data_IF_533549019545
#
_entry.id   IF_533549019545
#
_cell.length_a   1.000
_cell.length_b   1.000
_cell.length_c   1.000
_cell.angle_alpha   90.00
_cell.angle_beta   90.00
_cell.angle_gamma   90.00
#
_symmetry.space_group_name_H-M   'P 1'
#
loop_
_entity.id
_entity.type
_entity.pdbx_description
1 polymer ?
#
# COMPACT_ATOMS: atom_id res chain seq x y z
N UNK A 1 58.53 -42.02 -32.03
CA UNK A 1 58.54 -41.14 -30.64
C UNK A 1 56.79 -40.42 -30.79
N UNK A 2 55.98 -41.68 -30.69
CA UNK A 2 55.30 -42.23 -29.57
C UNK A 2 54.80 -41.13 -28.73
N UNK A 3 53.84 -41.06 -28.32
CA UNK A 3 52.85 -40.57 -27.26
C UNK A 3 51.87 -39.64 -27.46
N UNK A 4 50.46 -40.09 -27.31
CA UNK A 4 49.87 -40.88 -27.29
C UNK A 4 49.80 -40.50 -25.44
N UNK A 5 48.40 -39.61 -25.40
CA UNK A 5 47.61 -39.31 -24.22
C UNK A 5 46.42 -39.58 -24.37
N UNK A 6 45.44 -40.59 -24.30
CA UNK A 6 43.70 -40.62 -23.93
C UNK A 6 44.13 -41.27 -22.44
N UNK A 7 43.29 -40.85 -21.14
CA UNK A 7 41.51 -40.42 -21.46
C UNK A 7 40.72 -40.05 -20.00
N UNK A 8 39.83 -40.29 -19.42
CA UNK A 8 38.44 -40.89 -19.89
C UNK A 8 37.47 -39.88 -19.83
N UNK A 9 35.91 -39.85 -19.80
CA UNK A 9 35.20 -40.52 -19.32
C UNK A 9 33.83 -40.16 -18.58
N UNK A 10 32.80 -40.30 -19.30
CA UNK A 10 31.95 -39.45 -18.63
C UNK A 10 30.82 -40.26 -17.33
N UNK A 11 30.98 -39.37 -16.42
CA UNK A 11 29.72 -39.74 -15.55
C UNK A 11 28.51 -38.61 -15.27
N UNK A 12 27.53 -38.93 -15.33
CA UNK A 12 25.88 -38.36 -15.19
C UNK A 12 25.57 -38.77 -13.73
N UNK A 13 25.42 -37.37 -12.94
CA UNK A 13 24.29 -37.59 -11.60
C UNK A 13 24.45 -36.45 -11.17
N UNK A 14 23.34 -36.00 -10.89
CA UNK A 14 22.24 -36.41 -10.78
C UNK A 14 21.50 -34.85 -10.17
N UNK A 15 20.58 -34.04 -10.63
CA UNK A 15 19.71 -33.04 -10.35
C UNK A 15 19.36 -32.67 -8.52
N UNK A 16 19.78 -31.44 -7.61
CA UNK A 16 19.58 -31.73 -6.71
C UNK A 16 18.10 -31.27 -6.85
N UNK A 17 17.49 -31.85 -6.31
CA UNK A 17 15.70 -31.70 -5.67
C UNK A 17 15.62 -30.95 -4.85
N UNK A 18 15.14 -29.60 -4.74
CA UNK A 18 15.02 -28.90 -3.45
C UNK A 18 13.16 -29.09 -3.64
N UNK A 19 12.70 -29.66 -3.00
CA UNK A 19 11.15 -29.64 -3.25
C UNK A 19 10.46 -28.24 -3.32
N UNK A 20 10.04 -27.35 -4.20
CA UNK A 20 9.56 -26.48 -3.40
C UNK A 20 7.87 -26.66 -3.29
N UNK A 21 7.41 -26.76 -2.39
CA UNK A 21 5.56 -26.96 -1.32
C UNK A 21 4.95 -25.90 -3.01
N UNK A 22 4.16 -26.87 -3.07
CA UNK A 22 3.01 -26.74 -3.97
C UNK A 22 2.07 -25.33 -3.52
N UNK A 23 2.17 -24.47 -3.08
CA UNK A 23 1.02 -23.34 -2.33
C UNK A 23 0.31 -23.43 -3.24
N UNK A 24 -0.52 -24.01 -3.88
CA UNK A 24 -1.80 -23.78 -4.61
C UNK A 24 -2.31 -22.30 -4.09
N UNK A 25 -1.83 -21.45 -5.34
CA UNK A 25 -2.83 -20.30 -5.14
C UNK A 25 -4.59 -19.68 -5.14
N UNK A 26 -5.39 -19.54 -4.09
CA UNK A 26 -6.50 -19.53 -4.19
C UNK A 26 -6.94 -18.66 -5.56
N UNK A 27 -8.21 -19.27 -6.18
CA UNK A 27 -8.44 -18.65 -7.47
C UNK A 27 -9.56 -16.90 -6.97
N UNK A 28 -9.13 -16.50 -7.67
CA UNK A 28 -8.80 -14.87 -7.13
C UNK A 28 -7.84 -13.84 -7.06
N UNK A 29 -6.75 -14.63 -6.54
CA UNK A 29 -5.72 -13.21 -6.50
C UNK A 29 -4.82 -13.57 -7.68
N UNK A 30 -4.82 -12.19 -8.41
CA UNK A 30 -4.11 -11.48 -9.51
C UNK A 30 -2.90 -11.59 -8.94
N UNK A 31 -2.22 -12.84 -9.74
CA UNK A 31 -0.67 -12.49 -9.98
C UNK A 31 -0.49 -11.22 -10.90
N UNK A 32 -0.12 -10.19 -10.39
CA UNK A 32 0.54 -9.17 -10.94
C UNK A 32 0.11 -8.28 -12.13
N UNK A 33 -1.60 -7.95 -11.25
CA UNK A 33 -2.51 -6.86 -11.96
C UNK A 33 -2.61 -5.95 -11.04
N UNK A 34 -2.76 -4.76 -11.93
CA UNK A 34 -3.25 -3.20 -11.63
C UNK A 34 -4.25 -3.38 -11.02
N UNK A 35 -4.42 -3.02 -9.91
CA UNK A 35 -5.74 -2.64 -8.88
C UNK A 35 -6.77 -1.56 -9.25
N UNK A 36 -8.04 -1.40 -9.13
CA UNK A 36 -8.85 -0.22 -9.47
C UNK A 36 -9.47 0.16 -8.71
N UNK A 37 -9.25 1.12 -7.93
CA UNK A 37 -10.05 1.86 -6.66
C UNK A 37 -11.19 2.30 -7.08
N UNK A 38 -12.33 2.42 -6.05
CA UNK A 38 -13.90 2.87 -6.66
C UNK A 38 -14.04 4.61 -6.28
N UNK A 39 -14.52 5.25 -6.48
CA UNK A 39 -14.40 6.62 -6.73
C UNK A 39 -15.17 7.00 -5.49
N UNK A 40 -14.91 7.41 -4.45
CA UNK A 40 -15.43 7.86 -3.29
C UNK A 40 -17.17 8.58 -3.91
N UNK A 41 -18.30 7.73 -3.44
CA UNK A 41 -19.32 8.57 -3.91
C UNK A 41 -19.67 9.97 -3.26
N UNK A 42 -20.36 11.20 -4.04
CA UNK A 42 -20.06 12.35 -3.51
C UNK A 42 -20.73 12.36 -1.98
N UNK A 43 -20.00 13.26 -0.91
CA UNK A 43 -20.50 13.60 0.16
C UNK A 43 -21.88 13.26 0.69
N UNK A 44 -22.63 14.18 -0.48
CA UNK A 44 -24.13 14.07 -0.34
C UNK A 44 -24.63 13.16 -0.17
N UNK A 45 -24.54 12.06 -0.66
CA UNK A 45 -25.17 10.65 -1.27
C UNK A 45 -24.75 9.53 -0.02
N UNK A 46 -25.79 9.38 0.54
CA UNK A 46 -25.59 7.75 1.53
C UNK A 46 -24.17 6.95 0.70
N UNK A 47 -23.78 6.25 1.66
CA UNK A 47 -23.21 5.00 1.31
C UNK A 47 -23.61 4.14 1.87
N UNK A 48 -23.75 3.09 1.44
CA UNK A 48 -24.69 1.93 1.26
C UNK A 48 -23.64 1.05 2.35
N UNK A 49 -24.17 0.24 3.04
CA UNK A 49 -23.18 -0.44 4.09
C UNK A 49 -22.54 -1.80 2.94
N UNK A 50 -21.19 -1.40 3.45
CA UNK A 50 -20.28 -2.42 2.56
C UNK A 50 -19.87 -3.61 3.44
N UNK A 51 -20.00 -4.78 2.71
CA UNK A 51 -19.49 -5.69 3.14
C UNK A 51 -18.07 -5.77 3.83
N UNK A 52 -18.36 -7.00 4.63
CA UNK A 52 -16.38 -7.11 5.55
C UNK A 52 -15.54 -7.70 3.57
N UNK A 53 -14.90 -6.74 4.06
CA UNK A 53 -13.59 -7.08 3.10
C UNK A 53 -12.92 -9.15 3.19
N UNK A 54 -12.67 -9.62 2.03
CA UNK A 54 -12.39 -10.91 2.02
C UNK A 54 -11.11 -10.60 2.44
N UNK A 55 -10.14 -12.08 3.31
CA UNK A 55 -9.03 -12.19 3.27
C UNK A 55 -8.18 -12.21 1.85
N UNK A 56 -6.95 -11.12 1.90
CA UNK A 56 -6.37 -10.67 0.76
C UNK A 56 -6.76 -10.22 -0.61
N UNK A 57 -8.49 -9.68 -0.48
CA UNK A 57 -8.89 -8.67 -1.01
C UNK A 57 -9.01 -6.94 -0.69
N UNK A 58 -8.46 -6.01 -0.66
CA UNK A 58 -8.92 -5.11 -0.05
C UNK A 58 -9.87 -4.40 -0.55
N UNK A 59 -10.66 -3.03 0.09
CA UNK A 59 -11.93 -2.16 -0.17
C UNK A 59 -10.77 -1.31 -0.41
N UNK A 60 -10.69 -0.76 -2.01
CA UNK A 60 -9.79 0.45 -2.39
C UNK A 60 -10.92 1.66 -2.64
N UNK A 61 -10.48 2.89 -2.41
CA UNK A 61 -11.54 3.74 -2.75
C UNK A 61 -10.48 4.79 -2.98
N UNK A 62 -10.81 5.66 -4.01
CA UNK A 62 -9.76 6.77 -4.57
C UNK A 62 -10.55 8.20 -4.21
N UNK A 63 -10.35 9.09 -3.37
CA UNK A 63 -10.92 10.32 -3.16
C UNK A 63 -10.31 11.68 -3.95
N UNK A 64 -11.17 11.80 -4.77
CA UNK A 64 -10.53 13.35 -5.68
C UNK A 64 -10.91 14.28 -4.92
N UNK A 65 -9.90 15.50 -4.48
CA UNK A 65 -9.94 17.09 -3.80
C UNK A 65 -11.35 17.48 -4.54
N UNK A 66 -10.94 17.98 -5.82
CA UNK A 66 -11.22 18.75 -6.55
C UNK A 66 -13.13 18.31 -6.79
N UNK A 67 -13.87 17.09 -6.65
CA UNK A 67 -14.56 16.33 -6.97
C UNK A 67 -15.46 16.95 -5.57
N UNK A 68 -14.79 16.83 -4.16
CA UNK A 68 -15.26 16.80 -2.91
C UNK A 68 -14.97 18.12 -2.27
N UNK A 69 -14.27 19.28 -2.49
CA UNK A 69 -13.36 20.45 -1.71
C UNK A 69 -14.78 21.16 -1.67
N UNK A 70 -15.62 21.76 -2.25
CA UNK A 70 -16.90 22.67 -1.82
C UNK A 70 -17.79 21.82 -0.86
N UNK A 71 -18.00 20.16 -0.76
CA UNK A 71 -18.99 20.00 -0.07
C UNK A 71 -18.01 19.64 1.14
N UNK A 72 -16.93 19.14 1.22
CA UNK A 72 -16.24 18.61 2.65
C UNK A 72 -16.36 19.60 3.60
N UNK A 73 -16.29 21.57 3.14
CA UNK A 73 -15.81 22.18 3.86
C UNK A 73 -17.49 22.58 4.85
N UNK A 74 -18.51 21.79 4.31
CA UNK A 74 -19.68 22.07 5.12
C UNK A 74 -19.53 20.76 5.74
N UNK A 75 -19.58 19.42 5.60
CA UNK A 75 -19.39 18.30 5.95
C UNK A 75 -18.78 17.96 7.24
N UNK A 76 -17.24 18.80 6.94
CA UNK A 76 -16.37 18.45 7.89
C UNK A 76 -16.50 18.62 9.62
N UNK A 77 -17.18 19.74 9.82
CA UNK A 77 -18.05 19.71 11.42
C UNK A 77 -18.89 18.71 11.79
N UNK A 78 -19.34 17.72 10.65
CA UNK A 78 -20.48 17.10 11.11
C UNK A 78 -19.49 15.70 11.44
N UNK A 79 -18.34 15.53 10.62
CA UNK A 79 -17.81 14.21 10.61
C UNK A 79 -16.70 14.05 11.61
N UNK A 80 -15.68 14.62 11.50
CA UNK A 80 -14.39 15.04 11.82
C UNK A 80 -14.17 15.21 13.40
N UNK A 81 -13.68 15.00 13.78
CA UNK A 81 -13.41 15.18 15.34
C UNK A 81 -12.50 16.51 15.69
N UNK A 82 -12.96 17.21 16.87
CA UNK A 82 -12.29 18.41 17.15
C UNK A 82 -10.59 18.56 16.54
N UNK A 83 -9.60 17.29 17.02
CA UNK A 83 -8.21 17.27 16.56
C UNK A 83 -8.13 16.80 15.21
N UNK A 84 -8.77 16.27 14.33
CA UNK A 84 -8.79 16.24 12.86
C UNK A 84 -9.13 17.61 12.30
N UNK A 85 -9.85 18.47 12.86
CA UNK A 85 -10.43 19.70 12.34
C UNK A 85 -9.12 21.03 12.89
N UNK A 86 -9.18 21.00 14.23
CA UNK A 86 -7.24 21.26 14.26
C UNK A 86 -6.50 21.47 13.52
N UNK A 87 -6.04 19.84 13.38
CA UNK A 87 -5.26 19.59 12.23
C UNK A 87 -5.10 20.10 10.67
N UNK A 88 -6.59 20.20 10.46
CA UNK A 88 -6.79 20.69 9.36
C UNK A 88 -6.50 22.40 8.92
N UNK A 89 -6.65 22.98 10.04
CA UNK A 89 -6.45 24.31 10.41
C UNK A 89 -4.89 25.14 10.27
N UNK A 90 -3.96 23.90 10.52
CA UNK A 90 -2.83 24.26 10.66
C UNK A 90 -2.08 24.32 9.49
N UNK A 91 -2.95 23.93 7.80
CA UNK A 91 -2.41 24.08 6.96
C UNK A 91 -2.25 25.34 6.02
N UNK A 92 -1.00 25.20 6.27
CA UNK A 92 -0.82 26.64 5.49
C UNK A 92 -1.28 27.05 3.96
N UNK A 93 -1.09 26.17 2.88
CA UNK A 93 -2.05 25.66 1.95
C UNK A 93 -3.06 25.36 1.75
N UNK A 94 -3.92 26.11 0.51
CA UNK A 94 -5.87 26.33 0.68
C UNK A 94 -5.76 24.54 -0.12
N UNK A 95 -5.06 24.07 -0.75
CA UNK A 95 -4.84 23.23 -0.99
C UNK A 95 -5.06 21.62 -0.83
N UNK A 96 -3.44 21.49 0.70
CA UNK A 96 -3.20 21.20 1.12
C UNK A 96 -4.40 20.55 2.49
N UNK A 97 -5.00 21.92 2.88
CA UNK A 97 -6.31 21.81 3.75
C UNK A 97 -7.13 20.75 3.44
N UNK A 98 -7.71 21.40 1.97
CA UNK A 98 -8.58 20.49 1.34
C UNK A 98 -8.43 19.16 1.19
N UNK A 99 -7.35 18.66 0.84
CA UNK A 99 -6.58 17.34 0.62
C UNK A 99 -7.09 16.90 1.63
N UNK A 100 -6.47 17.05 3.00
CA UNK A 100 -6.72 16.17 4.24
C UNK A 100 -7.97 16.59 4.45
N UNK A 101 -8.69 17.12 4.71
CA UNK A 101 -10.36 17.75 4.90
C UNK A 101 -11.33 16.51 3.91
N UNK A 102 -10.78 16.22 2.87
CA UNK A 102 -11.33 14.93 1.88
C UNK A 102 -11.12 13.72 2.50
N UNK A 103 -9.57 13.42 2.33
CA UNK A 103 -9.39 12.15 2.90
C UNK A 103 -10.08 11.83 4.54
N UNK A 104 -9.87 12.74 4.95
CA UNK A 104 -10.58 12.38 6.72
C UNK A 104 -12.24 12.18 6.30
N UNK A 105 -12.51 13.22 6.07
CA UNK A 105 -14.18 12.83 6.10
C UNK A 105 -14.61 11.77 4.46
N UNK A 106 -13.81 11.06 3.84
CA UNK A 106 -14.17 9.80 3.28
C UNK A 106 -13.98 8.64 3.84
N UNK A 107 -12.37 8.58 4.58
CA UNK A 107 -12.29 7.37 5.79
C UNK A 107 -13.45 7.18 6.63
N UNK A 108 -13.73 8.34 7.70
CA UNK A 108 -14.18 8.18 8.34
C UNK A 108 -16.08 8.09 7.88
N UNK A 109 -16.28 8.28 6.62
CA UNK A 109 -17.74 7.58 6.06
C UNK A 109 -17.49 6.41 5.34
N UNK A 110 -16.28 5.99 4.91
CA UNK A 110 -15.65 4.69 4.59
C UNK A 110 -16.21 3.66 5.46
N UNK A 111 -14.99 4.05 6.68
CA UNK A 111 -15.47 3.37 7.91
C UNK A 111 -16.73 3.02 8.96
N UNK A 112 -17.53 3.75 8.88
CA UNK A 112 -18.64 4.00 9.54
C UNK A 112 -20.08 2.87 8.39
N UNK A 113 -19.41 2.99 7.31
CA UNK A 113 -20.23 2.19 6.36
C UNK A 113 -19.62 1.47 6.15
N UNK A 114 -18.56 0.65 6.75
CA UNK A 114 -18.25 -0.84 7.13
C UNK A 114 -18.65 -1.39 8.36
N UNK A 115 -18.58 -0.35 9.47
CA UNK A 115 -18.98 -0.88 10.98
C UNK A 115 -20.62 -0.54 11.45
N UNK A 116 -21.28 0.12 10.35
CA UNK A 116 -22.60 0.23 10.31
C UNK A 116 -23.56 1.60 11.22
N UNK A 117 -22.31 2.26 11.41
CA UNK A 117 -22.27 3.50 12.96
C UNK A 117 -22.81 5.09 11.90
N UNK A 118 -22.90 5.99 12.42
CA UNK A 118 -22.35 7.10 11.80
C UNK A 118 -20.59 7.83 11.85
N UNK A 119 -20.42 7.92 10.86
CA UNK A 119 -19.07 8.53 10.42
C UNK A 119 -18.66 8.83 11.21
N UNK A 120 -19.42 10.33 12.50
CA UNK A 120 -19.02 10.87 13.60
C UNK A 120 -18.16 9.59 15.10
N UNK A 121 -19.13 8.70 14.84
CA UNK A 121 -19.26 7.65 15.92
C UNK A 121 -17.99 7.01 15.69
N UNK A 122 -17.32 6.69 14.28
CA UNK A 122 -15.97 6.10 13.78
C UNK A 122 -14.84 6.63 15.25
N UNK A 123 -14.27 6.16 15.98
CA UNK A 123 -13.22 5.82 16.96
C UNK A 123 -12.20 5.41 16.02
N UNK A 124 -10.93 6.28 15.99
CA UNK A 124 -9.92 6.12 14.71
C UNK A 124 -8.78 6.00 16.36
N UNK A 125 -7.93 5.44 16.67
CA UNK A 125 -6.94 5.63 17.78
C UNK A 125 -5.18 5.03 17.19
N UNK A 126 -3.97 5.24 17.92
CA UNK A 126 -3.09 5.32 17.77
C UNK A 126 -2.63 3.82 18.42
N UNK A 127 -2.35 2.73 17.41
CA UNK A 127 -1.57 1.51 18.01
C UNK A 127 0.34 1.52 18.62
N UNK A 128 0.53 0.87 19.40
CA UNK A 128 2.12 1.32 19.93
C UNK A 128 2.86 1.46 18.54
N UNK A 129 3.80 1.85 18.89
CA UNK A 129 5.19 1.84 18.08
C UNK A 129 5.80 0.90 17.57
N UNK A 130 6.06 0.16 16.56
CA UNK A 130 6.87 -1.07 16.72
C UNK A 130 8.12 -0.76 17.13
N UNK A 131 8.64 0.54 16.90
CA UNK A 131 10.34 0.71 16.70
C UNK A 131 10.53 1.25 18.87
N UNK A 132 9.81 1.90 19.44
CA UNK A 132 9.97 2.25 20.64
C UNK A 132 8.22 2.03 21.89
N UNK A 133 7.41 1.32 20.96
CA UNK A 133 5.94 1.17 22.19
C UNK A 133 5.80 2.35 22.27
N UNK A 134 5.49 3.69 22.20
CA UNK A 134 4.99 4.49 22.23
C UNK A 134 3.16 4.93 21.46
N UNK A 135 2.56 5.35 21.96
CA UNK A 135 1.30 5.66 21.19
C UNK A 135 1.20 6.50 20.14
N UNK A 136 2.54 6.47 19.20
CA UNK A 136 1.91 7.62 18.30
C UNK A 136 2.42 6.13 16.97
N UNK A 137 1.96 5.49 17.01
CA UNK A 137 2.33 4.22 15.34
C UNK A 137 1.35 4.83 14.75
N UNK A 138 0.65 3.74 13.94
CA UNK A 138 -0.33 3.97 13.08
C UNK A 138 -1.72 3.83 13.39
N UNK A 139 -2.65 5.17 12.74
CA UNK A 139 -3.98 4.75 13.03
C UNK A 139 -4.58 3.59 12.89
N UNK A 140 -5.35 2.63 13.71
CA UNK A 140 -6.31 1.38 14.02
C UNK A 140 -7.72 1.82 14.52
N UNK A 141 -8.38 0.84 14.56
CA UNK A 141 -9.55 0.43 14.99
C UNK A 141 -9.49 -0.10 16.34
N UNK A 142 -10.10 0.60 17.18
CA UNK A 142 -10.33 -0.10 19.04
C UNK A 142 -10.17 -1.46 18.53
N UNK A 143 -11.09 -2.47 17.81
CA UNK A 143 -11.71 -3.14 18.10
C UNK A 143 -11.01 -4.45 17.29
N UNK A 144 -10.15 -4.31 16.59
CA UNK A 144 -9.09 -5.01 15.81
C UNK A 144 -9.78 -5.39 14.66
N UNK A 145 -10.32 -5.28 14.16
CA UNK A 145 -11.88 -5.83 13.29
C UNK A 145 -11.21 -5.40 12.41
N UNK A 146 -11.42 -4.36 11.61
CA UNK A 146 -11.00 -3.87 10.45
C UNK A 146 -9.58 -3.03 10.63
N UNK A 147 -9.03 -3.42 9.28
CA UNK A 147 -7.78 -2.66 9.31
C UNK A 147 -7.74 -1.77 8.15
N UNK A 148 -7.02 -0.41 8.02
CA UNK A 148 -7.01 0.58 7.20
C UNK A 148 -6.12 1.20 7.03
N UNK A 149 -5.73 1.56 5.65
CA UNK A 149 -5.23 2.67 5.35
C UNK A 149 -5.38 3.70 4.64
N UNK A 150 -4.67 4.72 4.59
CA UNK A 150 -4.83 6.35 4.03
C UNK A 150 -3.19 6.73 3.13
N UNK A 151 -3.51 7.24 2.41
CA UNK A 151 -2.07 8.16 1.80
C UNK A 151 -3.03 9.57 0.75
N UNK A 152 -2.48 10.75 1.04
CA UNK A 152 -3.01 11.22 0.43
C UNK A 152 -1.79 12.28 -0.44
N UNK A 153 -1.85 13.29 -1.44
CA UNK A 153 -0.87 14.24 -2.09
C UNK A 153 -1.24 14.90 -3.32
N UNK A 154 -1.29 15.87 -3.21
CA UNK A 154 -1.86 16.76 -4.12
C UNK A 154 -3.08 16.61 -4.75
N UNK A 155 -3.98 16.83 -4.06
CA UNK A 155 -5.55 16.70 -4.21
C UNK A 155 -6.18 15.60 -4.82
N UNK A 156 -5.01 14.25 -4.28
CA UNK A 156 -5.74 12.64 -4.69
C UNK A 156 -5.59 12.13 -3.21
N UNK A 157 -6.18 11.03 -3.13
CA UNK A 157 -6.25 10.67 -1.80
C UNK A 157 -6.62 8.98 -1.89
N UNK A 158 -6.12 8.00 -1.62
CA UNK A 158 -6.25 6.37 -1.69
C UNK A 158 -6.49 6.09 -0.13
N UNK A 159 -7.61 5.50 0.08
CA UNK A 159 -8.00 4.85 1.35
C UNK A 159 -8.10 3.34 0.73
N UNK A 160 -7.49 2.08 1.78
CA UNK A 160 -7.54 1.11 1.73
C UNK A 160 -8.19 0.32 2.94
N UNK A 161 -9.27 -0.84 3.22
CA UNK A 161 -9.97 -0.94 4.34
C UNK A 161 -9.91 -2.82 4.07
N UNK A 162 -9.58 -3.25 4.67
CA UNK A 162 -9.34 -4.65 4.53
C UNK A 162 -9.29 -5.96 5.92
N UNK A 163 -9.39 -7.00 6.01
CA UNK A 163 -9.35 -7.75 7.00
C UNK A 163 -8.47 -8.24 8.07
N UNK A 164 -7.10 -7.64 7.40
CA UNK A 164 -5.45 -8.04 7.36
C UNK A 164 -4.97 -6.62 7.57
N UNK A 165 -3.58 -6.48 8.37
CA UNK A 165 -3.54 -5.26 7.96
C UNK A 165 -3.20 -5.38 6.54
N UNK A 166 -3.11 -3.72 6.28
CA UNK A 166 -3.01 -3.47 5.00
C UNK A 166 -2.26 -1.53 4.75
N UNK A 167 -1.48 -1.64 3.61
CA UNK A 167 -0.76 -0.36 3.56
C UNK A 167 -1.33 0.19 2.33
N UNK A 168 -1.68 1.76 1.74
CA UNK A 168 -2.27 1.91 0.73
C UNK A 168 -0.60 3.10 0.74
N UNK A 169 -0.27 3.62 -0.79
CA UNK A 169 0.12 4.99 -0.74
C UNK A 169 0.37 5.40 -2.24
N UNK A 170 0.31 6.74 -2.44
CA UNK A 170 -0.22 7.28 -3.60
C UNK A 170 1.10 8.68 -3.30
N UNK A 171 1.41 9.00 -4.53
CA UNK A 171 2.21 10.04 -4.49
C UNK A 171 2.37 10.42 -6.32
N UNK A 172 2.43 11.79 -6.53
CA UNK A 172 3.26 12.15 -7.73
C UNK A 172 4.16 11.50 -8.49
N UNK A 173 4.52 11.74 -9.49
CA UNK A 173 5.93 11.58 -10.62
C UNK A 173 6.37 12.86 -10.14
N UNK A 174 7.84 12.43 -9.53
CA UNK A 174 8.75 13.74 -9.10
C UNK A 174 9.40 13.85 -10.48
N UNK A 175 10.10 15.36 -10.16
CA UNK A 175 10.78 15.63 -11.47
C UNK A 175 12.61 14.58 -11.36
N UNK A 176 12.44 14.76 -12.42
CA UNK A 176 14.15 13.76 -12.52
C UNK A 176 15.06 13.93 -11.39
N UNK A 177 15.08 15.70 -11.40
CA UNK A 177 16.20 15.60 -10.44
C UNK A 177 16.34 15.23 -8.64
N UNK A 178 14.79 14.79 -8.26
CA UNK A 178 14.67 14.33 -7.48
C UNK A 178 14.54 13.10 -7.07
N UNK A 179 14.50 12.29 -8.22
CA UNK A 179 14.63 10.51 -8.44
C UNK A 179 16.00 10.57 -8.02
N UNK A 180 16.83 11.49 -8.76
CA UNK A 180 18.58 11.09 -8.71
C UNK A 180 19.30 11.34 -7.15
N UNK A 181 18.62 11.93 -6.55
CA UNK A 181 18.90 12.27 -5.06
C UNK A 181 18.41 11.46 -4.22
N UNK A 182 17.41 10.55 -4.73
CA UNK A 182 16.48 9.22 -3.64
C UNK A 182 16.82 8.52 -4.14
N UNK A 183 17.08 7.41 -5.29
CA UNK A 183 17.12 6.40 -5.87
C UNK A 183 18.01 6.20 -4.87
N UNK A 184 18.86 6.09 -4.58
CA UNK A 184 20.20 5.82 -3.54
C UNK A 184 19.83 5.24 -2.34
N UNK A 185 18.38 5.91 -2.15
CA UNK A 185 17.92 5.12 -0.80
C UNK A 185 17.12 3.80 -0.47
N UNK A 186 16.61 3.79 -2.14
CA UNK A 186 16.39 1.80 -2.37
C UNK A 186 16.94 0.68 -2.20
N UNK A 187 16.52 -0.35 -2.58
CA UNK A 187 17.25 -1.95 -2.63
C UNK A 187 18.07 -1.77 -3.48
N UNK A 188 19.45 -1.88 -3.29
CA UNK A 188 20.75 -1.47 -4.21
C UNK A 188 20.51 -2.20 -5.84
N UNK A 189 19.60 -3.29 -5.67
CA UNK A 189 19.14 -4.09 -6.89
C UNK A 189 17.89 -2.78 -7.47
N UNK A 190 17.79 -2.18 -6.82
CA UNK A 190 16.24 -1.20 -7.47
C UNK A 190 16.78 -0.46 -8.17
N UNK A 191 17.83 0.21 -7.56
CA UNK A 191 18.42 1.64 -7.66
C UNK A 191 19.21 1.45 -9.19
N UNK A 192 19.98 0.33 -9.48
CA UNK A 192 20.90 -0.59 -10.13
C UNK A 192 20.00 -0.52 -11.34
N UNK A 193 19.05 -1.29 -11.09
CA UNK A 193 17.43 -1.76 -12.51
C UNK A 193 17.05 -0.33 -12.80
N UNK A 194 16.70 1.05 -11.94
CA UNK A 194 16.35 1.97 -12.53
C UNK A 194 17.72 2.91 -13.10
N UNK A 195 18.57 3.24 -13.02
CA UNK A 195 19.59 3.43 -13.58
C UNK A 195 19.98 2.85 -14.76
N UNK A 196 19.62 1.81 -15.04
CA UNK A 196 19.23 1.33 -16.61
C UNK A 196 18.56 1.81 -17.46
N UNK A 197 17.30 2.47 -17.25
CA UNK A 197 16.27 2.68 -17.60
C UNK A 197 16.32 4.29 -18.60
N UNK A 198 17.80 4.75 -19.27
CA UNK A 198 18.19 5.36 -20.20
C UNK A 198 17.09 6.39 -20.91
N UNK A 199 17.28 7.99 -20.58
CA UNK A 199 18.54 8.76 -20.11
C UNK A 199 18.32 9.32 -18.54
N UNK A 200 18.34 8.46 -17.54
CA UNK A 200 17.94 8.94 -16.10
C UNK A 200 16.81 7.70 -15.75
N UNK A 201 16.99 7.68 -14.20
CA UNK A 201 15.83 6.89 -13.58
C UNK A 201 14.54 6.88 -14.32
N UNK A 202 13.50 6.37 -14.49
CA UNK A 202 12.70 6.96 -14.98
C UNK A 202 11.81 7.16 -14.13
N UNK A 203 11.43 8.44 -13.74
CA UNK A 203 10.76 9.02 -12.75
C UNK A 203 9.42 8.44 -11.93
N UNK A 204 8.68 7.80 -13.01
CA UNK A 204 7.64 6.95 -13.20
C UNK A 204 7.78 5.69 -12.89
N UNK A 205 9.23 5.37 -12.74
CA UNK A 205 9.60 3.51 -12.25
C UNK A 205 10.30 4.21 -10.90
N UNK A 206 10.65 4.89 -10.62
CA UNK A 206 11.03 5.06 -8.94
C UNK A 206 10.04 5.44 -8.37
N UNK A 207 8.82 6.00 -8.44
CA UNK A 207 7.48 6.65 -7.94
C UNK A 207 6.75 5.57 -7.89
N UNK A 208 7.40 4.50 -8.91
CA UNK A 208 6.15 2.92 -8.50
C UNK A 208 7.09 2.12 -7.70
N UNK A 209 8.37 2.40 -7.35
CA UNK A 209 9.36 1.60 -6.45
C UNK A 209 8.70 2.09 -5.20
N UNK A 210 8.97 3.62 -4.72
CA UNK A 210 9.12 4.40 -3.81
C UNK A 210 7.01 4.17 -3.20
N UNK A 211 6.34 3.99 -4.14
CA UNK A 211 4.70 3.62 -3.95
C UNK A 211 4.53 2.44 -2.90
N UNK A 212 5.15 1.49 -3.99
CA UNK A 212 5.50 0.10 -3.31
C UNK A 212 6.24 0.01 -1.73
N UNK A 213 7.01 0.65 -1.92
CA UNK A 213 7.96 0.44 -0.04
C UNK A 213 6.93 1.42 0.54
N UNK A 214 6.59 2.55 0.79
CA UNK A 214 5.59 3.02 1.34
C UNK A 214 4.05 2.27 1.94
N UNK A 215 4.26 1.94 0.71
CA UNK A 215 2.46 0.92 1.05
C UNK A 215 3.06 -0.42 1.99
N UNK A 216 3.67 -1.00 1.95
CA UNK A 216 4.45 -2.05 2.75
C UNK A 216 5.02 -1.38 3.92
N UNK A 217 5.89 0.00 3.98
CA UNK A 217 5.94 -0.31 5.60
C UNK A 217 4.74 0.73 6.27
N UNK A 218 3.91 0.93 5.69
CA UNK A 218 2.58 1.62 6.22
C UNK A 218 1.61 0.11 6.51
N UNK A 219 1.40 -0.82 5.75
CA UNK A 219 0.99 -1.89 6.28
C UNK A 219 1.68 -2.63 6.79
N UNK A 220 2.78 -2.37 7.67
CA UNK A 220 3.80 -3.41 8.49
C UNK A 220 3.83 -2.26 10.06
N UNK A 221 3.32 -1.38 9.98
CA UNK A 221 3.16 -0.35 10.99
C UNK A 221 4.33 0.60 11.39
N UNK A 222 5.72 0.13 10.72
CA UNK A 222 7.04 0.83 11.21
C UNK A 222 7.29 1.99 10.54
N UNK A 223 6.67 2.14 9.40
CA UNK A 223 6.25 3.85 9.10
C UNK A 223 7.83 4.04 8.06
N UNK A 224 8.28 5.41 8.33
CA UNK A 224 8.99 5.99 8.03
C UNK A 224 10.66 5.92 9.08
N UNK A 225 10.53 5.03 9.98
CA UNK A 225 11.79 4.21 11.03
C UNK A 225 12.09 3.27 10.25
N UNK A 226 12.02 2.51 9.43
CA UNK A 226 12.36 1.55 8.30
C UNK A 226 13.14 2.06 7.65
N UNK A 227 14.42 0.88 7.28
CA UNK A 227 15.28 1.68 5.95
C UNK A 227 14.11 0.52 5.03
N UNK A 228 14.43 1.54 3.67
CA UNK A 228 13.71 1.51 2.30
C UNK A 228 14.76 0.71 1.61
N UNK A 229 15.94 0.53 1.96
CA UNK A 229 16.58 -0.67 1.40
C UNK A 229 16.79 -1.90 1.50
N UNK A 230 15.95 -2.38 3.12
CA UNK A 230 16.24 -3.55 3.22
C UNK A 230 15.02 -4.72 2.57
N UNK A 231 14.06 -4.01 1.89
CA UNK A 231 13.30 -5.02 1.20
C UNK A 231 13.08 -4.62 -0.37
N UNK A 232 13.37 -5.64 -1.77
CA UNK A 232 13.30 -5.53 -2.86
C UNK A 232 11.63 -6.21 -2.76
N UNK A 233 11.09 -5.02 -3.71
CA UNK A 233 9.49 -5.08 -4.15
C UNK A 233 9.55 -5.28 -5.57
N UNK A 234 10.49 -4.88 -6.43
CA UNK A 234 10.63 -5.05 -7.88
C UNK A 234 10.59 -3.85 -8.47
N UNK A 235 11.43 -2.95 -9.32
CA UNK A 235 11.62 -2.29 -10.48
C UNK A 235 10.15 -2.50 -11.38
N UNK A 236 10.54 -3.97 -12.01
CA UNK A 236 9.63 -3.88 -13.02
C UNK A 236 8.19 -3.40 -12.63
N UNK A 237 7.32 -4.05 -14.14
CA UNK A 237 5.52 -4.01 -14.24
C UNK A 237 5.29 -4.80 -13.19
N UNK A 238 5.38 -6.06 -12.70
CA UNK A 238 5.13 -6.55 -11.81
C UNK A 238 6.01 -6.16 -10.79
N UNK A 239 5.63 -6.02 -9.24
CA UNK A 239 5.50 -6.14 -7.71
C UNK A 239 6.17 -7.10 -7.72
N UNK A 240 7.50 -7.31 -6.44
CA UNK A 240 7.81 -8.75 -6.03
C UNK A 240 6.95 -8.29 -4.52
N UNK A 241 6.54 -9.62 -4.02
CA UNK A 241 5.76 -9.60 -2.72
C UNK A 241 6.73 -9.61 -1.65
N UNK A 242 6.90 -8.74 -0.57
CA UNK A 242 7.77 -9.02 0.64
C UNK A 242 7.18 -9.72 1.42
N UNK A 243 7.76 -11.07 2.03
CA UNK A 243 7.51 -12.36 3.25
C UNK A 243 6.37 -12.41 3.56
N UNK A 244 5.24 -12.77 3.59
CA UNK A 244 3.77 -12.54 4.13
C UNK A 244 2.71 -11.45 3.62
N UNK A 245 3.01 -10.76 2.76
CA UNK A 245 2.54 -9.88 2.23
C UNK A 245 2.15 -10.02 0.94
N UNK A 246 1.40 -9.39 -0.01
CA UNK A 246 0.54 -9.37 -0.83
C UNK A 246 0.87 -7.67 -1.55
N UNK A 247 1.66 -7.77 -2.66
CA UNK A 247 1.82 -5.78 -3.42
C UNK A 247 1.17 -5.96 -4.38
N UNK A 248 0.53 -5.01 -4.70
CA UNK A 248 -0.20 -4.53 -5.86
C UNK A 248 0.04 -3.12 -6.46
N UNK A 249 0.05 -2.79 -7.67
CA UNK A 249 -0.35 -1.43 -8.26
C UNK A 249 -1.33 -0.71 -8.06
N UNK A 250 -1.87 0.02 -7.81
CA UNK A 250 -3.16 0.80 -8.21
C UNK A 250 -3.34 1.60 -9.23
N UNK A 251 -4.39 1.49 -10.15
CA UNK A 251 -5.18 2.65 -11.01
C UNK A 251 -4.93 3.88 -10.13
N UNK A 252 -4.71 5.03 -10.45
CA UNK A 252 -4.81 6.41 -10.51
C UNK A 252 -4.36 7.39 -11.52
N UNK A 253 -5.09 8.60 -11.40
CA UNK A 253 -4.99 9.25 -12.96
C UNK A 253 -3.35 9.77 -13.04
N UNK A 254 -3.34 10.08 -14.42
CA UNK A 254 -1.77 10.39 -14.82
C UNK A 254 -1.00 11.28 -14.10
N UNK A 255 -0.21 10.85 -14.24
CA UNK A 255 1.16 11.78 -13.30
C UNK A 255 1.82 11.64 -11.56
N UNK A 256 0.69 9.99 -11.61
CA UNK A 256 0.67 9.56 -9.79
C UNK A 256 1.32 8.15 -10.54
N UNK A 257 1.55 7.77 -9.14
CA UNK A 257 1.69 6.60 -9.07
C UNK A 257 1.11 6.02 -7.38
N UNK A 258 0.94 4.62 -7.24
CA UNK A 258 0.05 3.91 -6.28
C UNK A 258 0.39 2.88 -6.16
N UNK A 259 0.49 2.72 -4.63
CA UNK A 259 0.00 0.58 -4.69
C UNK A 259 -0.38 0.66 -3.50
N UNK A 260 -0.73 -1.18 -2.97
CA UNK A 260 -1.35 -1.35 -2.22
C UNK A 260 -0.60 -2.52 -1.56
N UNK A 261 -0.73 -2.75 -0.12
CA UNK A 261 0.45 -3.95 0.45
C UNK A 261 -0.64 -4.95 1.51
N UNK A 262 -0.73 -5.63 1.29
CA UNK A 262 -1.80 -6.70 2.30
C UNK A 262 -1.26 -7.66 2.87
N UNK A 263 -1.18 -7.72 3.98
CA UNK A 263 -0.77 -8.90 4.93
C UNK A 263 -1.67 -10.21 4.63
N UNK A 264 -0.94 -11.39 4.44
CA UNK A 264 -1.13 -12.48 4.33
C UNK A 264 -1.80 -13.76 5.77
N UNK A 265 -3.06 -14.30 5.58
CA UNK A 265 -3.16 -15.00 6.53
C UNK A 265 -2.79 -15.98 6.41
N UNK A 266 -1.84 -16.60 7.39
CA UNK A 266 -0.78 -17.82 7.26
C UNK A 266 -2.26 -19.15 7.25
N UNK A 267 -2.49 -20.05 6.34
CA UNK A 267 -3.51 -20.98 6.14
C UNK A 267 -3.12 -21.77 7.93
N UNK A 268 -4.38 -21.20 8.37
CA UNK A 268 -4.91 -22.40 10.06
C UNK A 268 -4.73 -23.43 8.65
N UNK A 269 -4.13 -24.86 9.64
CA UNK A 269 -4.74 -25.85 9.04
C UNK A 269 -6.03 -26.55 9.01
N UNK A 270 -6.58 -26.74 8.31
CA UNK A 270 -7.98 -27.28 8.16
C UNK A 270 -7.66 -28.37 9.82
N UNK A 271 -9.41 -28.36 10.05
CA UNK A 271 -9.08 -29.52 11.39
C UNK A 271 -9.38 -30.66 10.93
N UNK A 272 -8.96 -31.82 11.73
CA UNK A 272 -8.36 -33.26 10.76
C UNK A 272 -9.61 -33.58 11.56
N UNK A 273 -10.16 -34.27 10.04
CA UNK A 273 -11.53 -34.79 10.41
C UNK A 273 -11.52 -36.01 11.58
N UNK A 274 -12.44 -36.41 11.76
CA UNK A 274 -13.23 -37.31 12.75
C UNK A 274 -12.06 -38.72 12.58
#
# INVERSE_FOLDING_TARGET
MTGGTRPPGSTASGPLSGSAADGTRPPGSAAGGILFPDPLPPLTSALPRQPPPTPARPHLWLVTTAVHQETVTRYAPLVLDPAELARAEEFRRPGDRATYMCAHVGLRRLLAAHLGIAPRAVSVARAPCPCCGEPHGRPVLPDGRLHFSLSHCEGLSLIAVAATPVGVDVEPVPPPQTVAEAADVLHPAESAELAALAPGPGAAAFARVWTRKEAYLKGTGVGLGADPAAEYVGSGPVPTDPAGWLLADVAVPAGHRAAVAVRMVRGASPPKPP
#
